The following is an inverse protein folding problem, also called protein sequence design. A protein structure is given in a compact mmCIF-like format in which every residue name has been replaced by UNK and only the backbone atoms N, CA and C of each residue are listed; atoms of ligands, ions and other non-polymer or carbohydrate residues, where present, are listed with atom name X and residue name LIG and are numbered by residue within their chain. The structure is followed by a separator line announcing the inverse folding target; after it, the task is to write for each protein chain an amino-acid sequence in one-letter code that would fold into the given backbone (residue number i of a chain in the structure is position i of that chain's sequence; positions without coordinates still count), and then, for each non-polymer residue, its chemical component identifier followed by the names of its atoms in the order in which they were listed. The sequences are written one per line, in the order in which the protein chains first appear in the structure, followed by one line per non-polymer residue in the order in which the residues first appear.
data_IF_242481031800
#
_entry.id   IF_242481031800
#
_cell.length_a   1.000
_cell.length_b   1.000
_cell.length_c   1.000
_cell.angle_alpha   90.00
_cell.angle_beta   90.00
_cell.angle_gamma   90.00
#
_symmetry.space_group_name_H-M   'P 1'
#
loop_
_entity.id
_entity.type
_entity.pdbx_description
1 polymer ?
#
# COMPACT_ATOMS: atom_id res chain seq x y z
N UNK A 1 8.12 -30.59 2.08
CA UNK A 1 6.89 -29.54 1.57
C UNK A 1 5.80 -29.83 2.12
N UNK A 2 5.28 -28.62 2.53
CA UNK A 2 3.82 -28.14 3.03
C UNK A 2 2.79 -28.24 2.25
N UNK A 3 1.61 -28.24 2.77
CA UNK A 3 0.59 -27.66 1.87
C UNK A 3 0.27 -26.53 1.82
N UNK A 4 0.58 -25.43 1.46
CA UNK A 4 -0.21 -24.01 0.79
C UNK A 4 -1.28 -23.98 0.30
N UNK A 5 -2.16 -23.75 1.19
CA UNK A 5 -3.59 -23.33 0.97
C UNK A 5 -3.87 -22.25 0.50
N UNK A 6 -4.04 -21.95 -1.31
CA UNK A 6 -4.26 -20.74 -1.81
C UNK A 6 -5.59 -21.21 -3.00
N UNK A 7 -6.90 -20.24 -2.59
CA UNK A 7 -7.99 -20.51 -3.69
C UNK A 7 -8.39 -19.30 -4.58
N UNK A 8 -8.43 -19.09 -5.27
CA UNK A 8 -8.57 -17.83 -6.24
C UNK A 8 -10.55 -17.92 -6.75
N UNK A 9 -11.30 -17.01 -6.66
CA UNK A 9 -12.62 -17.16 -6.54
C UNK A 9 -12.91 -16.34 -7.46
N UNK A 10 -13.56 -16.51 -8.45
CA UNK A 10 -14.26 -15.59 -9.67
C UNK A 10 -15.64 -15.02 -8.72
N UNK A 11 -16.28 -13.88 -8.51
CA UNK A 11 -17.30 -13.58 -8.41
C UNK A 11 -18.39 -12.71 -9.27
N UNK A 12 -17.32 -12.42 -10.42
CA UNK A 12 -18.02 -11.76 -11.45
C UNK A 12 -16.90 -11.87 -12.73
N UNK A 13 -17.60 -11.88 -14.06
CA UNK A 13 -16.78 -11.40 -15.20
C UNK A 13 -16.04 -9.98 -15.32
N UNK A 14 -14.31 -10.31 -14.95
CA UNK A 14 -13.83 -9.29 -14.36
C UNK A 14 -13.73 -8.70 -12.96
N UNK A 15 -14.12 -9.74 -11.73
CA UNK A 15 -14.22 -9.28 -10.79
C UNK A 15 -13.49 -10.77 -9.96
N UNK A 16 -12.14 -11.01 -9.56
CA UNK A 16 -12.00 -12.07 -8.80
C UNK A 16 -11.19 -11.76 -7.06
N UNK A 17 -11.26 -12.35 -6.07
CA UNK A 17 -10.84 -12.63 -5.25
C UNK A 17 -9.63 -14.01 -4.52
N UNK A 18 -8.46 -13.64 -3.84
CA UNK A 18 -7.65 -14.47 -3.90
C UNK A 18 -7.03 -14.77 -2.57
N UNK A 19 -7.53 -15.69 -1.84
CA UNK A 19 -7.52 -16.42 -0.52
C UNK A 19 -6.62 -17.11 -0.30
N UNK A 20 -5.97 -16.67 0.70
CA UNK A 20 -4.97 -17.63 1.36
C UNK A 20 -5.20 -18.02 3.04
N UNK A 21 -4.43 -18.70 3.82
CA UNK A 21 -3.88 -18.93 5.01
C UNK A 21 -4.18 -17.74 5.74
N UNK A 22 -4.12 -16.37 5.38
CA UNK A 22 -3.75 -15.51 6.34
C UNK A 22 -5.28 -14.28 6.10
N UNK A 23 -6.46 -15.05 5.00
CA UNK A 23 -7.38 -14.37 4.66
C UNK A 23 -7.52 -14.20 3.52
N UNK A 24 -8.29 -12.82 3.18
CA UNK A 24 -8.38 -12.07 1.77
C UNK A 24 -6.69 -11.44 1.61
N UNK A 25 -6.13 -12.00 0.18
CA UNK A 25 -4.75 -11.98 -0.31
C UNK A 25 -5.11 -10.51 -1.45
N UNK A 26 -5.77 -10.62 -2.15
CA UNK A 26 -5.36 -9.27 -3.11
C UNK A 26 -7.19 -9.69 -4.04
N UNK A 27 -7.76 -8.60 -4.67
CA UNK A 27 -8.81 -8.30 -4.89
C UNK A 27 -8.80 -7.81 -6.56
N UNK A 28 -8.66 -8.27 -7.59
CA UNK A 28 -8.61 -7.95 -9.08
C UNK A 28 -10.06 -7.99 -9.42
N UNK A 29 -10.39 -6.60 -10.03
CA UNK A 29 -10.86 -5.57 -10.63
C UNK A 29 -10.68 -5.34 -11.80
N UNK A 30 -11.59 -5.49 -12.68
CA UNK A 30 -11.41 -5.10 -14.55
C UNK A 30 -11.55 -6.05 -15.55
N UNK A 31 -11.01 -5.70 -16.93
CA UNK A 31 -11.16 -6.14 -18.07
C UNK A 31 -9.56 -6.14 -19.06
N UNK A 32 -9.62 -6.89 -20.20
CA UNK A 32 -8.66 -6.40 -21.28
C UNK A 32 -8.83 -4.96 -20.97
N UNK A 33 -7.67 -4.06 -20.81
CA UNK A 33 -7.41 -2.56 -21.08
C UNK A 33 -7.66 -1.76 -19.93
N UNK A 34 -8.09 -2.28 -19.07
CA UNK A 34 -7.91 -1.42 -17.31
C UNK A 34 -8.70 -2.66 -16.58
N UNK A 35 -7.54 -2.71 -15.77
CA UNK A 35 -7.58 -3.22 -14.69
C UNK A 35 -6.67 -2.72 -13.18
N UNK A 36 -7.78 -3.29 -11.84
CA UNK A 36 -7.27 -3.03 -10.83
C UNK A 36 -6.97 -3.72 -9.54
N UNK A 37 -5.53 -3.90 -9.23
CA UNK A 37 -5.62 -4.89 -7.89
C UNK A 37 -5.00 -4.06 -6.78
N UNK A 38 -6.10 -4.39 -5.97
CA UNK A 38 -6.12 -4.11 -4.51
C UNK A 38 -5.37 -5.00 -3.70
N UNK A 39 -4.23 -4.95 -2.94
CA UNK A 39 -3.59 -6.25 -2.15
C UNK A 39 -3.07 -5.10 -0.77
N UNK A 40 -2.73 -5.96 -0.01
CA UNK A 40 -2.34 -5.36 1.46
C UNK A 40 -0.93 -4.55 1.34
N UNK A 41 -0.01 -4.32 0.22
CA UNK A 41 0.97 -3.64 -0.17
C UNK A 41 0.56 -2.27 -0.80
N UNK A 42 -0.35 -2.22 -1.17
CA UNK A 42 -0.99 -1.38 -2.35
C UNK A 42 -1.76 -1.49 -3.50
N UNK A 43 -1.93 -0.59 -4.37
CA UNK A 43 -2.89 -0.67 -5.42
C UNK A 43 -2.36 -0.50 -6.50
N UNK A 44 -2.41 -1.84 -7.80
CA UNK A 44 -1.90 -1.62 -8.92
C UNK A 44 -3.07 -1.24 -9.63
N UNK A 45 -2.64 -0.28 -10.66
CA UNK A 45 -3.97 0.08 -12.04
C UNK A 45 -2.94 0.59 -13.35
N UNK A 46 -3.58 -0.87 -13.80
CA UNK A 46 -2.81 -1.07 -15.31
C UNK A 46 -4.33 -0.75 -16.34
N UNK A 47 -3.78 0.42 -17.20
CA UNK A 47 -4.43 0.70 -18.48
C UNK A 47 -3.72 0.79 -19.49
N UNK A 48 -4.73 -0.11 -21.05
CA UNK A 48 -3.92 -0.11 -21.71
C UNK A 48 -4.54 -0.46 -23.27
N UNK A 49 -4.38 -0.39 -24.12
CA UNK A 49 -5.51 -0.44 -25.47
C UNK A 49 -4.79 -1.83 -25.74
N UNK A 50 -6.07 -2.39 -25.96
CA UNK A 50 -6.15 -3.81 -26.31
C UNK A 50 -5.84 -4.69 -27.36
N UNK A 51 -5.29 -4.98 -27.94
CA UNK A 51 -4.99 -5.66 -29.53
C UNK A 51 -3.51 -4.87 -30.25
N UNK A 52 -3.14 -3.58 -29.30
CA UNK A 52 -2.26 -2.62 -29.59
C UNK A 52 -0.30 -2.55 -29.11
N UNK A 53 -0.77 -3.79 -28.09
CA UNK A 53 0.49 -3.84 -27.12
C UNK A 53 1.06 -2.91 -26.35
N UNK A 54 0.36 -2.10 -26.38
CA UNK A 54 0.69 -0.49 -25.31
C UNK A 54 -0.55 -0.29 -24.32
N UNK A 55 0.28 -0.57 -23.61
CA UNK A 55 -0.09 -1.20 -21.54
C UNK A 55 0.96 0.00 -20.84
N UNK A 56 0.13 0.70 -19.82
CA UNK A 56 0.78 1.31 -18.71
C UNK A 56 0.24 0.83 -17.07
N UNK A 57 1.30 0.59 -16.65
CA UNK A 57 1.12 0.12 -15.48
C UNK A 57 1.30 0.87 -13.94
N UNK A 58 1.41 1.24 -12.90
CA UNK A 58 1.39 2.24 -11.87
C UNK A 58 1.22 1.19 -10.31
N UNK A 59 2.29 1.41 -9.59
CA UNK A 59 1.70 0.90 -8.29
C UNK A 59 1.87 2.12 -6.93
N UNK A 60 0.62 1.72 -6.46
CA UNK A 60 0.38 2.85 -5.30
C UNK A 60 0.64 1.89 -4.00
N UNK A 61 2.29 1.93 -3.43
CA UNK A 61 2.11 1.50 -2.25
C UNK A 61 0.65 2.52 -0.93
N UNK A 62 0.51 1.46 -0.33
CA UNK A 62 -0.55 1.67 0.73
C UNK A 62 1.21 1.82 1.99
N UNK A 63 1.55 3.27 1.74
CA UNK A 63 2.11 3.60 2.84
C UNK A 63 1.43 4.23 4.52
N UNK A 64 1.08 3.74 5.21
CA UNK A 64 1.03 4.10 6.48
C UNK A 64 1.69 5.18 6.35
N UNK A 65 0.85 6.68 6.47
CA UNK A 65 1.32 7.95 6.89
C UNK A 65 2.09 7.98 8.82
N UNK A 66 3.52 7.97 8.61
CA UNK A 66 4.25 8.54 10.40
C UNK A 66 2.65 8.81 11.07
N UNK A 67 2.86 7.99 11.88
CA UNK A 67 1.49 8.69 13.16
C UNK A 67 2.35 9.84 13.47
N UNK A 68 1.76 11.02 13.25
CA UNK A 68 2.61 12.30 14.14
C UNK A 68 2.87 11.87 15.36
N UNK A 69 3.23 11.44 16.15
CA UNK A 69 3.40 11.97 17.45
C UNK A 69 3.32 12.77 18.23
N UNK A 70 2.06 13.30 18.76
CA UNK A 70 1.73 14.32 18.86
C UNK A 70 3.02 15.16 20.45
N UNK A 71 4.23 15.42 19.90
CA UNK A 71 5.21 15.97 20.69
C UNK A 71 4.53 17.12 21.97
N UNK A 72 4.83 16.03 23.31
CA UNK A 72 4.04 17.41 24.52
C UNK A 72 5.54 17.87 24.81
N UNK A 73 5.29 19.36 24.71
CA UNK A 73 6.24 20.63 25.06
C UNK A 73 6.61 20.38 26.15
N UNK A 74 8.50 19.96 26.39
CA UNK A 74 8.56 20.48 28.11
C UNK A 74 9.08 21.78 27.69
N UNK A 75 8.34 22.48 28.75
CA UNK A 75 8.86 24.07 29.11
C UNK A 75 10.47 24.25 29.49
N UNK A 76 11.60 24.84 28.53
CA UNK A 76 12.55 25.17 28.75
C UNK A 76 12.99 26.61 29.60
N UNK A 77 13.10 26.10 30.70
CA UNK A 77 13.78 27.67 31.56
C UNK A 77 15.10 28.43 30.97
N UNK A 78 15.64 29.05 30.52
CA UNK A 78 16.61 29.75 30.77
C UNK A 78 17.64 29.88 31.25
N UNK A 79 18.19 29.38 31.99
CA UNK A 79 19.52 29.53 33.02
C UNK A 79 21.21 29.27 31.68
N UNK A 80 21.55 30.88 31.20
CA UNK A 80 22.60 31.08 31.02
C UNK A 80 23.88 31.43 31.83
N UNK A 81 24.59 30.09 32.52
CA UNK A 81 25.70 30.23 32.84
C UNK A 81 27.33 30.59 31.97
N UNK A 82 27.82 31.81 32.54
CA UNK A 82 29.35 31.70 32.36
C UNK A 82 29.09 32.83 31.13
N UNK A 83 30.19 34.04 31.62
CA UNK A 83 31.73 33.96 31.59
C UNK A 83 32.26 35.05 32.30
N UNK A 84 33.02 35.10 33.34
CA UNK A 84 34.52 35.86 33.68
C UNK A 84 35.46 36.19 32.50
N UNK A 85 35.57 37.75 32.17
CA UNK A 85 37.07 37.94 31.15
C UNK A 85 37.37 39.15 32.13
N UNK A 86 39.10 39.13 32.30
CA UNK A 86 39.66 39.57 32.70
C UNK A 86 39.60 40.62 31.85
#
# INVERSE_FOLDING_TARGET
MSLRFRKSIKILPGVKVNISKKGISSIGLGKSGASINLNKKGIRTNIGIPGTGISYSKFHPNKKPPEKQLEQEPSYIPTCTSSNLI
#
